data_IF_435963916564
#
_entry.id   IF_435963916564
#
_cell.length_a   1.000
_cell.length_b   1.000
_cell.length_c   1.000
_cell.angle_alpha   90.00
_cell.angle_beta   90.00
_cell.angle_gamma   90.00
#
_symmetry.space_group_name_H-M   'P 1'
#
loop_
_entity.id
_entity.type
_entity.pdbx_description
1 polymer ?
#
# COMPACT_ATOMS: atom_id res chain seq x y z
N UNK A 1 1.20 26.01 -24.40
CA UNK A 1 1.09 24.73 -24.59
C UNK A 1 0.98 25.08 -22.92
N UNK A 2 0.02 24.06 -22.45
CA UNK A 2 -0.60 24.36 -21.48
C UNK A 2 0.71 23.33 -20.51
N UNK A 3 1.46 23.93 -19.91
CA UNK A 3 2.09 23.46 -18.77
C UNK A 3 1.52 22.43 -17.70
N UNK A 4 0.65 22.63 -17.49
CA UNK A 4 -0.10 21.39 -16.62
C UNK A 4 -0.61 20.42 -17.41
N UNK A 5 -1.12 19.92 -18.54
CA UNK A 5 -1.32 18.93 -19.58
C UNK A 5 0.46 18.32 -19.24
N UNK A 6 1.51 18.80 -20.22
CA UNK A 6 2.91 17.99 -20.33
C UNK A 6 3.13 17.89 -18.98
N UNK A 7 3.16 18.47 -17.48
CA UNK A 7 3.32 18.10 -16.32
C UNK A 7 2.44 16.82 -15.79
N UNK A 8 1.49 16.71 -16.21
CA UNK A 8 0.22 15.53 -16.04
C UNK A 8 0.78 14.36 -16.84
N UNK A 9 1.24 14.31 -17.89
CA UNK A 9 1.81 13.42 -18.77
C UNK A 9 2.61 12.95 -18.27
N UNK A 10 3.52 13.62 -17.86
CA UNK A 10 4.85 13.20 -17.14
C UNK A 10 5.09 12.45 -16.01
N UNK A 11 4.40 13.10 -15.45
CA UNK A 11 3.68 12.44 -13.97
C UNK A 11 3.16 11.09 -13.79
N UNK A 12 1.78 10.74 -15.20
CA UNK A 12 1.37 9.78 -15.45
C UNK A 12 2.60 8.58 -15.83
N UNK A 13 3.02 9.29 -16.82
CA UNK A 13 4.26 8.51 -17.38
C UNK A 13 5.55 7.81 -16.58
N UNK A 14 6.12 8.14 -15.45
CA UNK A 14 7.10 7.99 -14.41
C UNK A 14 5.80 6.97 -13.59
N UNK A 15 4.89 7.38 -13.51
CA UNK A 15 3.89 5.89 -12.76
C UNK A 15 4.08 4.54 -13.41
N UNK A 16 3.83 4.79 -14.48
CA UNK A 16 3.98 3.69 -15.00
C UNK A 16 5.26 2.71 -15.29
N UNK A 17 6.42 3.70 -15.70
CA UNK A 17 7.42 3.28 -15.10
C UNK A 17 8.03 2.50 -13.70
N UNK A 18 7.51 3.19 -12.64
CA UNK A 18 7.66 3.03 -11.26
C UNK A 18 6.62 1.95 -11.44
N UNK A 19 5.82 1.55 -11.71
CA UNK A 19 5.26 0.43 -12.02
C UNK A 19 5.93 -0.98 -12.52
N UNK A 20 6.17 -0.86 -13.73
CA UNK A 20 6.72 -1.90 -14.16
C UNK A 20 8.04 -1.93 -13.89
N UNK A 21 9.01 -1.35 -13.33
CA UNK A 21 10.22 -1.62 -13.08
C UNK A 21 10.11 -2.21 -11.44
N UNK A 22 9.16 -2.18 -10.95
CA UNK A 22 8.34 -2.65 -9.48
C UNK A 22 7.55 -3.52 -9.76
N UNK A 23 7.73 -4.15 -10.88
CA UNK A 23 7.25 -5.39 -11.29
C UNK A 23 7.67 -6.76 -10.98
N UNK A 24 8.68 -6.19 -9.90
CA UNK A 24 9.07 -7.72 -9.48
C UNK A 24 7.73 -8.68 -8.56
N UNK A 25 7.60 -9.52 -9.04
CA UNK A 25 6.47 -10.47 -8.81
C UNK A 25 7.38 -11.66 -7.81
N UNK A 26 6.93 -11.10 -6.16
CA UNK A 26 7.40 -11.84 -5.21
C UNK A 26 6.52 -13.30 -4.83
N UNK A 27 7.17 -14.36 -4.93
CA UNK A 27 6.24 -15.85 -4.46
C UNK A 27 6.36 -15.52 -2.73
N UNK A 28 5.50 -15.43 -2.21
CA UNK A 28 4.64 -15.77 -0.57
C UNK A 28 4.23 -16.70 -0.72
N UNK A 29 5.12 -17.69 0.24
CA UNK A 29 4.60 -18.78 1.37
C UNK A 29 4.11 -18.73 2.54
N UNK A 30 2.87 -18.25 2.83
CA UNK A 30 2.53 -18.51 4.32
C UNK A 30 1.57 -19.71 4.50
N UNK A 31 2.32 -20.74 5.70
CA UNK A 31 2.13 -21.85 6.20
C UNK A 31 1.72 -22.59 5.19
N UNK A 32 0.89 -23.33 4.67
CA UNK A 32 0.40 -23.77 3.08
C UNK A 32 -0.01 -22.80 1.90
N UNK A 33 -0.50 -21.54 2.18
CA UNK A 33 -0.73 -20.95 1.30
C UNK A 33 0.36 -20.49 0.26
N UNK A 34 0.68 -20.66 -1.18
CA UNK A 34 0.94 -19.90 -1.95
C UNK A 34 0.16 -18.77 -2.65
N UNK A 35 1.07 -17.30 -2.62
CA UNK A 35 0.37 -16.32 -3.28
C UNK A 35 1.54 -15.38 -4.19
N UNK A 36 1.71 -15.29 -5.36
CA UNK A 36 2.48 -14.64 -6.60
C UNK A 36 2.30 -13.48 -6.83
N UNK A 37 2.33 -12.09 -5.95
CA UNK A 37 1.78 -11.31 -6.49
C UNK A 37 3.24 -10.07 -6.44
N UNK A 38 3.09 -8.92 -7.12
CA UNK A 38 4.48 -7.56 -7.16
C UNK A 38 4.27 -7.06 -5.82
N UNK A 39 5.44 -7.25 -6.18
CA UNK A 39 6.02 -6.62 -4.64
C UNK A 39 5.59 -5.36 -4.18
N UNK A 40 5.05 -4.50 -4.68
CA UNK A 40 4.62 -3.02 -4.30
C UNK A 40 3.24 -3.60 -4.02
N UNK A 41 2.25 -4.33 -4.43
CA UNK A 41 1.24 -4.52 -4.35
C UNK A 41 1.01 -5.55 -2.64
N UNK A 42 1.78 -6.28 -2.38
CA UNK A 42 1.98 -6.98 -1.23
C UNK A 42 2.80 -6.25 -0.36
N UNK A 43 3.58 -5.13 0.00
CA UNK A 43 3.97 -3.87 0.44
C UNK A 43 2.75 -2.94 0.64
N UNK A 44 1.79 -2.86 -0.23
CA UNK A 44 0.73 -1.70 0.28
C UNK A 44 -0.37 -2.73 0.88
N UNK A 45 -0.67 -3.93 0.89
CA UNK A 45 -1.64 -4.84 1.13
C UNK A 45 -1.08 -5.09 2.77
N UNK A 46 0.19 -5.38 3.01
CA UNK A 46 0.81 -5.61 4.40
C UNK A 46 0.64 -4.25 5.18
N UNK A 47 0.96 -3.25 4.78
CA UNK A 47 0.29 -1.57 5.50
C UNK A 47 -0.76 -1.52 5.51
N UNK A 48 -2.00 -1.65 4.44
CA UNK A 48 -3.09 -1.58 4.48
C UNK A 48 -3.83 -1.93 6.16
N UNK A 49 -3.41 -3.39 6.04
CA UNK A 49 -3.76 -4.72 7.15
C UNK A 49 -3.05 -4.06 8.24
N UNK A 50 -1.87 -3.82 8.34
CA UNK A 50 -1.55 -2.88 9.82
C UNK A 50 -2.28 -1.60 10.48
N UNK A 51 -2.54 -0.54 8.78
CA UNK A 51 -3.55 0.43 9.45
C UNK A 51 -4.73 0.15 9.88
N UNK A 52 -5.54 -0.80 9.64
CA UNK A 52 -6.86 -1.19 10.05
C UNK A 52 -6.41 -2.23 10.92
N UNK A 53 -5.23 -2.79 11.16
CA UNK A 53 -5.37 -2.83 12.63
C UNK A 53 -5.20 -2.36 13.73
N UNK A 54 -4.17 -1.10 13.86
CA UNK A 54 -3.99 -0.58 14.45
C UNK A 54 -4.93 0.59 14.77
N UNK A 55 -6.27 0.79 14.31
CA UNK A 55 -6.98 1.62 14.01
C UNK A 55 -8.26 1.05 15.01
N UNK A 56 -8.41 -0.35 14.50
CA UNK A 56 -9.30 -1.33 14.69
C UNK A 56 -8.90 -1.24 16.73
N UNK A 57 -7.57 -1.41 16.75
CA UNK A 57 -7.03 -1.33 18.29
C UNK A 57 -7.31 -0.37 19.02
N UNK A 58 -7.27 0.95 18.34
CA UNK A 58 -7.50 2.46 19.31
C UNK A 58 -8.63 2.32 19.40
N UNK A 59 -9.70 2.00 18.46
CA UNK A 59 -11.19 2.22 18.74
C UNK A 59 -11.46 0.95 19.95
N UNK A 60 -10.86 -0.02 20.08
CA UNK A 60 -11.05 -0.97 21.49
C UNK A 60 -10.65 0.01 23.49
N UNK A 61 -9.39 0.38 22.54
CA UNK A 61 -8.52 0.48 24.18
C UNK A 61 -8.65 1.91 23.56
N UNK A 62 -9.10 2.84 23.20
CA UNK A 62 -9.53 4.62 23.06
C UNK A 62 -10.58 4.72 24.57
N UNK A 63 -11.05 3.85 24.75
CA UNK A 63 -12.34 4.71 25.31
C UNK A 63 -12.19 4.30 26.98
N UNK A 64 -10.98 4.47 27.36
CA UNK A 64 -10.59 4.11 28.85
C UNK A 64 -9.65 5.14 29.18
N UNK A 65 -9.53 6.30 28.29
CA UNK A 65 -8.97 7.44 28.92
C UNK A 65 -10.09 9.36 28.90
N UNK A 66 -10.76 9.20 29.69
CA UNK A 66 -12.26 9.99 29.63
C UNK A 66 -12.83 9.60 31.37
N UNK A 67 -11.86 8.94 32.42
CA UNK A 67 -12.05 8.96 33.81
C UNK A 67 -10.97 8.96 34.56
N UNK A 68 -10.50 10.18 35.04
CA UNK A 68 -9.86 10.80 36.13
C UNK A 68 -9.60 12.18 36.14
#
# INVERSE_FOLDING_TARGET
MNYKLIFNLVLVGLLVIFIIQNVAVVDIRFLFWKVSMSRSIMIFLVLAVGIITGWMLRSRFGSEKSRD
#
